data_IF_375817141938
#
_entry.id   IF_375817141938
#
_cell.length_a   1.000
_cell.length_b   1.000
_cell.length_c   1.000
_cell.angle_alpha   90.00
_cell.angle_beta   90.00
_cell.angle_gamma   90.00
#
_symmetry.space_group_name_H-M   'P 1'
#
loop_
_entity.id
_entity.type
_entity.pdbx_description
1 polymer ?
#
# COMPACT_ATOMS: atom_id res chain seq x y z
N UNK A 1 21.53 -14.74 7.47
CA UNK A 1 22.09 -14.48 8.67
C UNK A 1 20.80 -13.81 9.20
N UNK A 2 20.91 -12.63 10.28
CA UNK A 2 19.73 -11.82 10.92
C UNK A 2 18.62 -12.74 10.98
N UNK A 3 17.84 -12.47 9.38
CA UNK A 3 16.57 -13.14 9.20
C UNK A 3 16.48 -14.30 9.28
N UNK A 4 17.48 -15.60 9.08
CA UNK A 4 17.15 -17.01 8.89
C UNK A 4 17.47 -17.07 10.73
N UNK A 5 18.04 -16.03 11.36
CA UNK A 5 18.43 -16.85 12.83
C UNK A 5 17.14 -16.74 13.64
N UNK A 6 16.11 -15.70 13.06
CA UNK A 6 14.83 -15.82 13.92
C UNK A 6 13.99 -16.35 12.49
N UNK A 7 13.92 -17.23 12.08
CA UNK A 7 13.33 -18.05 11.08
C UNK A 7 12.86 -17.08 10.56
N UNK A 8 12.85 -16.29 9.63
CA UNK A 8 12.02 -15.37 9.24
C UNK A 8 12.75 -14.99 7.47
N UNK A 9 12.29 -14.28 6.50
CA UNK A 9 12.36 -14.51 4.97
C UNK A 9 12.57 -12.89 4.92
N UNK A 10 13.45 -12.76 4.61
CA UNK A 10 13.74 -11.31 3.52
C UNK A 10 12.56 -10.98 2.14
N UNK A 11 11.97 -9.69 2.19
CA UNK A 11 11.02 -9.78 1.20
C UNK A 11 11.70 -9.10 0.01
N UNK A 12 11.58 -9.69 -1.18
CA UNK A 12 12.69 -9.32 -2.33
C UNK A 12 12.31 -7.90 -2.65
N UNK A 13 13.01 -6.97 -2.16
CA UNK A 13 13.20 -5.60 -3.19
C UNK A 13 14.91 -5.42 -4.00
N UNK A 14 14.63 -5.62 -4.93
CA UNK A 14 16.14 -5.73 -5.90
C UNK A 14 16.50 -4.19 -5.81
N UNK A 15 15.14 -3.55 -5.89
CA UNK A 15 15.41 -1.80 -6.07
C UNK A 15 15.42 -1.00 -4.84
N UNK A 16 14.82 -1.71 -4.07
CA UNK A 16 15.44 -0.98 -2.51
C UNK A 16 16.96 -1.47 -1.93
N UNK A 17 17.01 -2.64 -2.55
CA UNK A 17 18.76 -3.45 -2.01
C UNK A 17 19.81 -2.60 -2.85
N UNK A 18 19.46 -2.19 -3.95
CA UNK A 18 20.57 -1.10 -5.03
C UNK A 18 20.41 -0.11 -4.42
N UNK A 19 19.32 0.49 -3.95
CA UNK A 19 19.44 2.65 -3.58
C UNK A 19 20.06 2.16 -2.21
N UNK A 20 20.07 0.84 -1.44
CA UNK A 20 20.54 1.14 0.11
C UNK A 20 21.82 0.72 -0.53
N UNK A 21 22.66 -0.15 -1.11
CA UNK A 21 23.72 -0.42 -1.20
C UNK A 21 24.89 0.73 -2.04
N UNK A 22 23.68 1.62 -2.36
CA UNK A 22 24.40 3.03 -2.93
C UNK A 22 24.52 4.13 -1.38
N UNK A 23 24.15 3.80 -1.13
CA UNK A 23 24.39 4.94 0.29
C UNK A 23 24.88 4.42 1.49
N UNK A 24 25.53 3.61 1.64
CA UNK A 24 26.44 2.80 2.03
C UNK A 24 27.70 2.03 2.28
N UNK A 25 29.09 2.64 2.73
CA UNK A 25 30.12 2.63 2.36
C UNK A 25 30.43 1.06 3.14
N UNK A 26 30.30 0.72 4.32
CA UNK A 26 30.37 -0.19 5.38
C UNK A 26 29.10 -0.41 6.17
N UNK A 27 28.48 -1.62 4.98
CA UNK A 27 27.29 -2.27 6.06
C UNK A 27 27.21 -2.61 7.00
N UNK A 28 26.55 -2.07 7.63
CA UNK A 28 25.72 -3.13 9.14
C UNK A 28 24.83 -3.42 9.23
N UNK A 29 24.02 -4.48 8.37
CA UNK A 29 22.56 -4.66 9.18
C UNK A 29 22.06 -4.43 10.93
N UNK A 30 21.26 -4.06 10.89
CA UNK A 30 20.68 -4.40 12.31
C UNK A 30 19.18 -4.67 12.10
N UNK A 31 18.61 -5.50 13.32
CA UNK A 31 17.54 -5.63 13.16
C UNK A 31 16.06 -4.78 13.86
N UNK A 32 15.75 -4.33 14.14
CA UNK A 32 14.69 -3.76 14.89
C UNK A 32 12.93 -4.26 14.95
N UNK A 33 12.34 -3.78 15.25
CA UNK A 33 10.71 -4.49 16.18
C UNK A 33 9.68 -3.14 15.45
N UNK A 34 8.68 -3.85 14.87
CA UNK A 34 7.73 -2.92 14.54
C UNK A 34 6.40 -3.35 16.03
N UNK A 35 5.91 -1.97 16.96
CA UNK A 35 4.93 -2.89 17.56
C UNK A 35 3.40 -3.77 17.15
N UNK A 36 3.19 -4.33 18.13
CA UNK A 36 2.01 -5.42 17.38
C UNK A 36 0.94 -4.19 16.70
N UNK A 37 0.74 -3.21 17.77
CA UNK A 37 -0.83 -2.28 17.24
C UNK A 37 -0.41 -2.23 16.11
N UNK A 38 0.60 -2.49 15.44
CA UNK A 38 0.31 -1.50 14.16
C UNK A 38 0.16 -2.62 13.01
N UNK A 39 0.08 -3.71 13.43
CA UNK A 39 -0.26 -4.94 12.64
C UNK A 39 -1.29 -5.26 12.12
N UNK A 40 -2.78 -4.48 12.36
CA UNK A 40 -3.18 -4.94 12.03
C UNK A 40 -3.88 -3.80 10.44
N UNK A 41 -2.54 -2.81 10.20
CA UNK A 41 -2.72 -1.74 9.16
C UNK A 41 -2.82 -2.94 7.90
N UNK A 42 -3.08 -2.51 6.69
CA UNK A 42 -2.59 -3.28 5.44
C UNK A 42 -1.32 -3.19 5.71
N UNK A 43 -0.92 -4.56 4.85
CA UNK A 43 0.66 -4.74 5.05
C UNK A 43 1.12 -3.85 4.07
N UNK A 44 0.71 -3.52 3.46
CA UNK A 44 1.06 -2.97 1.99
C UNK A 44 1.41 -1.46 2.42
N UNK A 45 0.57 -0.98 3.07
CA UNK A 45 1.15 0.74 3.80
C UNK A 45 2.14 0.41 4.69
N UNK A 46 2.41 -0.65 5.76
CA UNK A 46 3.55 -1.21 6.78
C UNK A 46 4.94 -1.09 5.59
N UNK A 47 4.98 -2.10 4.87
CA UNK A 47 5.94 -1.91 3.59
C UNK A 47 6.39 -0.32 3.20
N UNK A 48 5.08 -0.01 2.21
CA UNK A 48 5.63 1.63 1.84
C UNK A 48 6.16 2.76 2.65
N UNK A 49 5.56 2.91 3.96
CA UNK A 49 6.24 3.36 5.00
C UNK A 49 7.57 3.32 5.13
N UNK A 50 7.98 1.69 5.00
CA UNK A 50 9.17 1.41 5.49
C UNK A 50 10.22 1.41 4.60
N UNK A 51 9.50 1.16 3.45
CA UNK A 51 10.69 1.08 2.26
C UNK A 51 10.79 2.53 1.35
N UNK A 52 9.63 3.35 1.23
CA UNK A 52 9.87 4.61 0.79
C UNK A 52 10.46 5.71 1.69
N UNK A 53 10.31 5.63 2.77
CA UNK A 53 11.15 6.73 3.97
C UNK A 53 12.26 6.67 4.90
N UNK A 54 11.92 5.29 5.32
CA UNK A 54 12.93 4.85 5.93
C UNK A 54 13.88 3.69 4.95
N UNK A 55 14.03 3.04 3.90
CA UNK A 55 14.63 2.19 3.65
C UNK A 55 15.09 0.81 4.09
N UNK A 56 14.19 0.34 5.03
CA UNK A 56 14.08 -0.28 5.90
C UNK A 56 13.57 -1.59 4.75
N UNK A 57 14.23 -2.87 5.37
CA UNK A 57 13.61 -4.11 4.40
C UNK A 57 12.71 -4.98 5.07
N UNK A 58 11.53 -5.17 4.76
CA UNK A 58 10.83 -6.05 5.69
C UNK A 58 10.88 -7.66 5.70
N UNK A 59 9.89 -8.32 6.34
CA UNK A 59 10.72 -9.30 6.60
C UNK A 59 9.05 -10.02 6.61
N UNK A 60 9.44 -11.40 6.30
CA UNK A 60 8.05 -12.32 6.64
C UNK A 60 8.12 -13.79 7.03
N UNK A 61 7.42 -14.21 7.80
CA UNK A 61 7.37 -15.52 8.46
C UNK A 61 7.56 -16.43 7.93
N UNK A 62 7.26 -17.48 8.02
CA UNK A 62 7.20 -18.92 7.57
C UNK A 62 6.37 -19.45 6.81
N UNK A 63 4.65 -18.78 7.08
CA UNK A 63 3.36 -19.09 6.40
C UNK A 63 3.34 -17.40 5.37
N UNK A 64 4.82 -16.61 5.26
CA UNK A 64 4.43 -15.62 4.16
C UNK A 64 3.69 -14.53 4.65
N UNK A 65 3.29 -14.22 5.99
CA UNK A 65 2.78 -12.98 6.38
C UNK A 65 3.77 -12.22 6.84
N UNK A 66 3.53 -10.98 6.57
CA UNK A 66 4.50 -9.71 7.28
C UNK A 66 4.79 -9.82 8.93
N UNK A 67 6.07 -10.11 9.54
CA UNK A 67 6.85 -10.12 10.67
C UNK A 67 6.61 -8.85 11.03
N UNK A 68 6.71 -8.85 12.31
CA UNK A 68 6.90 -7.68 13.51
C UNK A 68 8.57 -7.04 12.97
N UNK A 69 8.71 -6.99 12.16
CA UNK A 69 10.30 -6.71 12.23
C UNK A 69 10.83 -6.10 10.74
N UNK A 70 11.90 -5.66 10.90
CA UNK A 70 12.09 -4.98 9.83
C UNK A 70 13.95 -4.78 9.98
N UNK A 71 14.75 -4.88 8.91
CA UNK A 71 16.20 -4.63 8.60
C UNK A 71 16.49 -3.42 8.39
N UNK A 72 17.05 -2.14 9.16
CA UNK A 72 17.99 -1.38 8.76
C UNK A 72 19.37 -1.90 8.56
N UNK A 73 20.15 -0.81 7.54
CA UNK A 73 21.65 -0.82 7.29
C UNK A 73 22.26 0.20 7.78
N UNK A 74 23.01 0.18 8.91
CA UNK A 74 24.11 1.38 9.26
C UNK A 74 25.40 1.31 8.48
N UNK A 75 26.12 2.65 8.45
CA UNK A 75 27.45 2.54 8.15
C UNK A 75 28.72 2.63 9.06
N UNK A 76 27.94 2.17 10.44
CA UNK A 76 29.01 2.08 11.34
C UNK A 76 28.96 1.09 12.54
N UNK A 77 29.80 0.23 12.48
CA UNK A 77 29.98 -0.64 13.76
C UNK A 77 29.66 0.28 15.40
N UNK A 78 28.62 -0.42 16.15
CA UNK A 78 28.95 0.26 17.35
C UNK A 78 29.40 -0.39 18.40
N UNK A 79 30.29 0.27 20.01
CA UNK A 79 30.32 -0.13 20.96
C UNK A 79 29.25 -1.07 21.52
N UNK A 80 27.91 -0.49 21.62
CA UNK A 80 26.53 -1.41 21.81
C UNK A 80 26.59 -1.82 21.00
N UNK A 81 26.85 -2.46 19.59
CA UNK A 81 26.12 -3.34 18.63
C UNK A 81 25.01 -2.96 18.23
N UNK A 82 24.85 -1.53 17.88
CA UNK A 82 23.84 -0.63 17.26
C UNK A 82 22.48 -0.73 17.96
N UNK A 83 22.10 -0.90 19.26
CA UNK A 83 21.60 -0.95 20.31
C UNK A 83 20.69 0.78 20.33
N UNK A 84 21.36 1.80 20.32
CA UNK A 84 21.08 2.72 20.48
C UNK A 84 19.97 3.45 18.86
N UNK A 85 20.90 2.92 18.06
CA UNK A 85 20.28 2.97 16.80
C UNK A 85 19.50 2.49 16.24
N UNK A 86 19.19 1.02 16.53
CA UNK A 86 17.81 0.17 16.64
C UNK A 86 16.25 1.27 17.51
N UNK A 87 17.45 1.88 18.29
CA UNK A 87 15.78 2.19 19.42
C UNK A 87 15.53 3.42 18.39
N UNK A 88 16.84 4.46 17.92
CA UNK A 88 16.42 5.60 17.25
C UNK A 88 15.65 5.41 15.98
N UNK A 89 15.64 4.37 15.30
CA UNK A 89 15.35 4.32 13.84
C UNK A 89 13.14 3.13 14.55
N UNK A 90 13.14 2.58 15.36
CA UNK A 90 11.61 1.69 16.14
C UNK A 90 10.87 3.12 16.37
N UNK A 91 11.78 4.09 17.16
CA UNK A 91 10.74 5.65 17.22
C UNK A 91 10.23 6.55 15.90
N UNK A 92 11.35 6.31 15.24
CA UNK A 92 11.14 6.93 14.16
C UNK A 92 9.92 6.67 13.45
N UNK A 93 9.91 4.82 13.06
CA UNK A 93 9.30 3.99 12.22
C UNK A 93 7.71 4.45 13.06
N UNK A 94 7.63 4.28 14.60
CA UNK A 94 6.02 4.48 15.32
C UNK A 94 5.65 5.54 15.10
N UNK A 95 6.53 6.66 14.61
CA UNK A 95 5.56 7.92 14.26
C UNK A 95 5.31 8.26 13.19
N UNK A 96 5.57 7.45 12.25
CA UNK A 96 5.08 7.38 10.61
C UNK A 96 4.54 6.44 10.69
N UNK A 97 4.21 5.19 11.33
CA UNK A 97 2.77 4.08 11.35
C UNK A 97 1.59 4.53 12.42
N UNK A 98 2.57 5.66 13.22
CA UNK A 98 0.83 6.39 13.75
C UNK A 98 0.03 7.21 13.53
N UNK A 99 0.68 7.73 12.38
CA UNK A 99 0.51 8.57 11.18
C UNK A 99 -0.09 7.92 10.34
N UNK A 100 -0.14 6.39 9.79
CA UNK A 100 -0.50 5.75 9.16
C UNK A 100 -1.51 5.24 9.42
N UNK A 101 -2.05 4.97 10.50
CA UNK A 101 -3.06 4.18 11.20
C UNK A 101 -4.09 5.15 11.55
N UNK A 102 -3.52 6.41 11.68
CA UNK A 102 -4.58 7.62 11.80
C UNK A 102 -5.27 7.61 10.67
N UNK A 103 -4.55 7.77 9.18
CA UNK A 103 -5.63 8.02 8.17
C UNK A 103 -6.18 6.35 8.13
N UNK A 104 -5.34 4.81 8.00
CA UNK A 104 -6.41 4.11 8.27
C UNK A 104 -7.43 3.70 8.94
N UNK A 105 -7.72 4.57 10.04
CA UNK A 105 -8.85 4.79 10.86
C UNK A 105 -9.82 5.87 10.56
N UNK A 106 -9.49 6.81 10.29
CA UNK A 106 -10.71 7.90 9.79
C UNK A 106 -10.84 7.20 8.19
N UNK A 107 -10.24 7.12 7.18
CA UNK A 107 -10.92 6.73 6.02
C UNK A 107 -11.94 5.57 6.34
N UNK A 108 -11.79 4.69 6.97
CA UNK A 108 -12.60 3.50 7.46
C UNK A 108 -14.41 4.75 7.67
N UNK A 109 -14.17 5.31 8.36
CA UNK A 109 -15.31 5.99 8.99
C UNK A 109 -16.09 6.69 7.47
N UNK A 110 -15.91 6.86 6.26
CA UNK A 110 -16.50 6.98 5.38
C UNK A 110 -16.59 6.32 4.46
N UNK A 111 -17.77 5.77 3.38
CA UNK A 111 -17.73 4.45 2.25
C UNK A 111 -17.13 5.42 0.93
N UNK A 112 -16.52 4.76 0.34
CA UNK A 112 -15.87 5.05 -1.10
C UNK A 112 -17.18 5.86 -1.98
N UNK A 113 -18.06 5.02 -2.07
CA UNK A 113 -19.18 5.99 -3.07
C UNK A 113 -19.72 7.47 -2.24
N UNK A 114 -19.69 7.09 -0.85
CA UNK A 114 -19.68 8.96 -0.27
C UNK A 114 -18.35 9.62 -0.97
N UNK A 115 -17.29 9.47 -0.99
CA UNK A 115 -16.53 10.23 -1.80
C UNK A 115 -16.74 10.22 -2.97
N UNK A 116 -16.90 10.21 -3.75
CA UNK A 116 -17.23 9.75 -5.34
C UNK A 116 -17.44 11.20 -5.79
N UNK A 117 -18.06 12.18 -5.04
CA UNK A 117 -18.39 13.72 -5.52
C UNK A 117 -17.07 14.64 -5.14
N UNK A 118 -16.15 14.17 -4.57
CA UNK A 118 -14.92 14.74 -4.35
C UNK A 118 -14.06 14.53 -4.74
N UNK A 119 -14.30 13.44 -6.54
CA UNK A 119 -13.72 13.71 -7.04
C UNK A 119 -13.71 14.20 -8.57
N UNK A 120 -14.73 15.05 -8.33
CA UNK A 120 -15.25 16.42 -8.99
C UNK A 120 -13.92 17.93 -8.47
N UNK A 121 -13.54 17.86 -7.60
CA UNK A 121 -12.49 18.96 -7.28
C UNK A 121 -10.99 18.23 -8.16
N UNK A 122 -10.89 16.90 -8.14
CA UNK A 122 -9.86 16.40 -8.50
C UNK A 122 -9.32 17.00 -10.19
N UNK A 123 -8.65 17.42 -10.60
CA UNK A 123 -8.54 17.60 -12.18
C UNK A 123 -7.56 16.22 -13.07
N UNK A 124 -8.14 15.86 -13.89
CA UNK A 124 -7.91 14.31 -14.67
C UNK A 124 -6.83 15.47 -15.59
N UNK A 125 -7.29 16.53 -16.47
CA UNK A 125 -6.67 16.71 -17.25
C UNK A 125 -7.76 18.14 -17.99
N UNK A 126 -6.80 19.05 -18.42
CA UNK A 126 -7.24 20.56 -18.93
C UNK A 126 -8.55 20.31 -20.02
N UNK A 127 -8.49 19.17 -20.60
CA UNK A 127 -9.52 19.33 -22.05
C UNK A 127 -10.19 18.05 -21.76
N UNK A 128 -9.83 17.27 -20.94
CA UNK A 128 -11.04 15.69 -20.42
C UNK A 128 -11.49 15.98 -18.88
N UNK A 129 -11.30 17.14 -18.41
CA UNK A 129 -11.93 17.44 -17.83
C UNK A 129 -11.45 16.97 -15.61
N UNK A 130 -12.29 16.15 -15.24
CA UNK A 130 -11.61 15.70 -13.79
C UNK A 130 -12.01 14.35 -13.72
N UNK A 131 -11.49 13.59 -12.45
CA UNK A 131 -11.59 12.25 -12.27
C UNK A 131 -12.81 11.63 -12.33
N UNK A 132 -13.36 12.89 -11.48
CA UNK A 132 -14.99 12.45 -11.98
C UNK A 132 -15.47 11.97 -13.80
N UNK A 133 -15.12 13.16 -14.24
CA UNK A 133 -15.57 12.26 -15.56
C UNK A 133 -14.84 11.44 -16.51
N UNK A 134 -13.41 11.25 -15.78
CA UNK A 134 -12.97 10.06 -16.18
C UNK A 134 -13.95 8.87 -15.76
N UNK A 135 -13.71 8.49 -14.44
CA UNK A 135 -14.68 7.55 -14.11
C UNK A 135 -16.42 7.32 -14.46
N UNK A 136 -16.56 8.71 -14.91
CA UNK A 136 -18.38 8.29 -15.64
C UNK A 136 -17.88 7.57 -17.40
N UNK A 137 -16.65 8.12 -17.97
CA UNK A 137 -16.11 7.25 -19.25
C UNK A 137 -15.53 5.55 -18.62
N UNK A 138 -15.25 5.51 -17.59
CA UNK A 138 -14.76 3.98 -17.62
C UNK A 138 -16.34 3.03 -16.97
N UNK A 139 -17.13 3.62 -16.15
CA UNK A 139 -18.58 2.94 -16.37
C UNK A 139 -19.02 3.01 -17.50
N UNK A 140 -19.19 4.06 -18.33
CA UNK A 140 -19.82 3.78 -20.38
C UNK A 140 -19.28 2.58 -20.82
N UNK A 141 -17.78 2.51 -20.59
CA UNK A 141 -17.03 1.58 -21.18
C UNK A 141 -17.67 -0.03 -20.49
N UNK A 142 -17.15 -0.03 -19.26
CA UNK A 142 -17.60 -1.05 -18.74
C UNK A 142 -19.09 -1.71 -19.24
N UNK A 143 -20.30 -0.87 -18.86
CA UNK A 143 -21.57 -1.08 -19.75
C UNK A 143 -21.55 -1.79 -21.19
N UNK A 144 -20.57 -0.63 -22.00
CA UNK A 144 -20.38 -1.14 -23.39
C UNK A 144 -20.34 -2.71 -23.27
N UNK A 145 -19.18 -2.97 -22.69
CA UNK A 145 -18.68 -4.20 -22.72
C UNK A 145 -18.55 -5.28 -22.09
N UNK A 146 -19.79 -5.20 -21.27
CA UNK A 146 -21.12 -5.85 -20.85
C UNK A 146 -21.75 -6.09 -22.13
N UNK A 147 -22.58 -5.12 -22.52
CA UNK A 147 -23.56 -5.51 -23.62
C UNK A 147 -23.25 -6.30 -25.22
N UNK A 148 -21.49 -6.07 -24.75
CA UNK A 148 -21.31 -6.78 -26.35
C UNK A 148 -20.81 -8.25 -25.59
N UNK A 149 -20.54 -8.81 -24.70
CA UNK A 149 -20.10 -10.11 -24.34
C UNK A 149 -21.33 -10.49 -24.15
N UNK A 150 -22.33 -10.32 -23.74
CA UNK A 150 -23.75 -10.90 -24.16
C UNK A 150 -23.67 -11.33 -25.35
N UNK A 151 -23.29 -10.76 -26.18
CA UNK A 151 -23.76 -11.15 -27.70
C UNK A 151 -22.37 -12.09 -28.37
N UNK A 152 -21.36 -12.17 -27.62
CA UNK A 152 -19.98 -13.04 -27.79
C UNK A 152 -20.34 -13.99 -26.73
N UNK A 153 -20.60 -15.47 -26.87
CA UNK A 153 -20.33 -16.78 -25.93
C UNK A 153 -18.87 -16.66 -25.69
N UNK A 154 -18.03 -15.93 -24.82
CA UNK A 154 -17.12 -15.89 -24.23
C UNK A 154 -17.00 -17.15 -23.14
N UNK A 155 -16.78 -18.27 -23.08
CA UNK A 155 -16.89 -19.69 -22.25
C UNK A 155 -16.01 -19.29 -21.01
N UNK A 156 -14.79 -18.29 -21.05
CA UNK A 156 -14.08 -18.60 -20.01
C UNK A 156 -13.33 -16.92 -19.39
N UNK A 157 -14.30 -16.08 -19.89
CA UNK A 157 -14.08 -14.70 -18.94
C UNK A 157 -15.09 -14.06 -17.93
N UNK A 158 -16.76 -14.89 -18.28
CA UNK A 158 -17.63 -14.97 -17.52
C UNK A 158 -18.10 -15.46 -16.10
N UNK A 159 -17.10 -16.21 -15.16
CA UNK A 159 -17.41 -17.15 -14.20
C UNK A 159 -17.43 -16.41 -12.80
N UNK A 160 -16.67 -14.81 -12.83
CA UNK A 160 -15.89 -14.22 -11.35
C UNK A 160 -17.01 -12.91 -11.07
N UNK A 161 -17.44 -12.40 -12.30
CA UNK A 161 -17.89 -11.13 -11.77
C UNK A 161 -19.46 -10.85 -12.58
N UNK A 162 -20.27 -10.43 -11.50
CA UNK A 162 -21.69 -9.99 -11.90
C UNK A 162 -21.45 -8.74 -12.80
N UNK A 163 -22.35 -8.43 -13.65
CA UNK A 163 -22.33 -7.07 -14.35
C UNK A 163 -22.60 -5.57 -13.66
N UNK A 164 -23.33 -5.92 -12.22
CA UNK A 164 -23.30 -5.24 -11.09
C UNK A 164 -22.23 -4.66 -10.58
N UNK A 165 -21.62 -6.14 -10.35
CA UNK A 165 -19.63 -5.82 -9.21
C UNK A 165 -18.76 -5.19 -10.43
N UNK A 166 -19.05 -5.17 -11.53
CA UNK A 166 -18.04 -4.61 -12.45
C UNK A 166 -18.94 -3.24 -12.94
N UNK A 167 -19.88 -2.65 -12.28
CA UNK A 167 -19.93 -1.43 -12.85
C UNK A 167 -19.70 -0.56 -11.62
N UNK A 168 -20.10 -1.10 -9.94
CA UNK A 168 -19.73 -0.93 -8.82
C UNK A 168 -18.16 -0.31 -9.19
N UNK A 169 -17.56 -1.65 -9.13
CA UNK A 169 -16.00 -1.42 -9.12
C UNK A 169 -15.65 -0.24 -10.33
N UNK A 170 -16.39 -0.03 -11.27
CA UNK A 170 -16.00 0.85 -12.30
C UNK A 170 -16.18 2.29 -11.62
N UNK A 171 -17.52 2.00 -11.17
CA UNK A 171 -17.84 3.12 -10.36
C UNK A 171 -17.06 3.80 -9.06
N UNK A 172 -16.64 3.16 -8.31
CA UNK A 172 -15.36 3.39 -7.36
C UNK A 172 -14.04 3.14 -7.64
N UNK A 173 -13.67 3.13 -8.93
CA UNK A 173 -12.39 2.48 -8.77
C UNK A 173 -11.14 3.76 -8.51
N UNK A 174 -11.49 4.99 -8.82
CA UNK A 174 -10.75 6.29 -8.23
C UNK A 174 -11.35 6.60 -7.09
N UNK A 175 -12.25 6.13 -6.28
CA UNK A 175 -12.46 6.65 -4.42
C UNK A 175 -11.68 6.87 -3.93
N UNK A 176 -11.05 6.11 -3.85
CA UNK A 176 -9.38 6.28 -3.08
C UNK A 176 -8.33 7.60 -3.21
N UNK A 177 -8.47 8.44 -3.95
CA UNK A 177 -8.04 9.29 -4.34
C UNK A 177 -8.06 10.39 -3.58
N UNK A 178 -9.21 10.17 -3.16
CA UNK A 178 -9.40 11.25 -2.14
C UNK A 178 -9.62 10.92 -0.69
N UNK A 179 -8.78 10.13 -0.57
CA UNK A 179 -8.90 9.60 1.17
C UNK A 179 -7.36 10.16 1.46
N UNK A 180 -7.18 10.37 3.00
CA UNK A 180 -6.12 10.53 3.49
C UNK A 180 -5.17 9.47 3.30
N UNK A 181 -5.46 8.42 3.35
CA UNK A 181 -4.11 7.53 2.97
C UNK A 181 -3.82 7.86 1.90
N UNK A 182 -4.10 7.93 0.69
CA UNK A 182 -3.67 7.87 -0.61
C UNK A 182 -3.42 9.52 -1.22
N UNK A 183 -3.46 10.43 -0.34
CA UNK A 183 -3.10 11.68 -0.13
C UNK A 183 -1.92 11.64 0.72
N UNK A 184 -1.31 11.13 1.35
CA UNK A 184 -0.04 10.61 2.23
C UNK A 184 0.86 9.74 1.50
N UNK A 185 0.42 8.86 0.95
CA UNK A 185 0.72 7.30 0.12
C UNK A 185 0.73 7.03 -1.41
N UNK A 186 0.84 8.13 -2.33
CA UNK A 186 -0.30 8.29 -3.14
C UNK A 186 0.06 7.07 -4.38
N UNK A 187 1.69 5.76 -4.16
CA UNK A 187 1.92 4.50 -4.62
C UNK A 187 0.53 3.99 -4.38
N UNK A 188 -0.41 3.84 -3.09
CA UNK A 188 -0.93 3.34 -2.51
C UNK A 188 -2.16 3.08 -3.38
N UNK A 189 -2.54 4.21 -4.27
CA UNK A 189 -3.54 4.47 -5.24
C UNK A 189 -4.29 2.77 -5.58
N UNK A 190 -5.43 2.16 -5.70
CA UNK A 190 -6.12 1.41 -6.07
C UNK A 190 -6.15 0.10 -5.19
N UNK A 191 -4.90 0.50 -4.29
CA UNK A 191 -5.14 -0.79 -3.41
C UNK A 191 -5.91 -0.45 -2.37
N UNK A 192 -5.52 0.94 -1.54
CA UNK A 192 -6.72 1.01 -0.71
C UNK A 192 -7.94 1.13 -1.26
N UNK A 193 -7.90 1.41 -2.46
CA UNK A 193 -9.28 1.30 -2.93
C UNK A 193 -9.99 0.29 -2.86
N UNK A 194 -9.36 -1.32 -3.01
CA UNK A 194 -9.60 -2.53 -2.86
C UNK A 194 -9.76 -2.90 -1.46
N UNK A 195 -8.99 -2.13 -0.59
CA UNK A 195 -9.01 -2.64 1.43
C UNK A 195 -10.46 -1.64 1.77
N UNK A 196 -10.89 -0.62 1.21
CA UNK A 196 -11.97 0.08 1.20
C UNK A 196 -13.13 -0.57 1.18
N UNK A 197 -13.15 -1.10 0.01
CA UNK A 197 -14.46 -1.85 -0.70
C UNK A 197 -14.77 -3.40 -0.15
N UNK A 198 -13.52 -3.25 0.25
CA UNK A 198 -14.01 -4.92 1.17
C UNK A 198 -14.45 -4.85 2.28
N UNK A 199 -14.41 -3.67 3.34
CA UNK A 199 -15.20 -3.36 4.68
C UNK A 199 -16.71 -2.59 4.38
N UNK A 200 -17.14 -2.58 3.18
CA UNK A 200 -18.36 -1.83 2.91
C UNK A 200 -19.46 -2.91 2.77
#
# INVERSE_FOLDING_TARGET
ALATDEGLVLVDDAGLLAEVAGLVEWPVPLMGHIDDEFMDVPEEVLVSVMRTHQKYLALRDSEGQLAPRFITIANIETADKGAKIIAGNERVLRARLSDARFFWDEDRKKNLSARKPELEKVTFHAKLGTVSDKTDRIEKLVAYFSEIESSFSFEDLSQNASDEVASEAAALCKADLVTGMVYEFPELQGIMGGYYAALQ
#
